data_IF_059653735302
#
_entry.id   IF_059653735302
#
_cell.length_a   1.000
_cell.length_b   1.000
_cell.length_c   1.000
_cell.angle_alpha   90.00
_cell.angle_beta   90.00
_cell.angle_gamma   90.00
#
_symmetry.space_group_name_H-M   'P 1'
#
loop_
_entity.id
_entity.type
_entity.pdbx_description
1 polymer ?
#
# COMPACT_ATOMS: atom_id res chain seq x y z
N UNK A 1 10.04 8.66 -6.52
CA UNK A 1 8.78 7.91 -6.98
C UNK A 1 8.16 7.92 -5.83
N UNK A 2 6.47 8.39 -6.18
CA UNK A 2 5.46 7.93 -4.48
C UNK A 2 5.18 6.85 -4.22
N UNK A 3 5.31 6.02 -3.14
CA UNK A 3 4.75 4.66 -3.19
C UNK A 3 3.37 4.99 -2.16
N UNK A 4 2.37 4.66 -3.08
CA UNK A 4 0.74 5.01 -2.14
C UNK A 4 0.54 3.23 -1.91
N UNK A 5 0.53 2.86 -0.50
CA UNK A 5 0.16 1.52 0.33
C UNK A 5 -1.38 1.86 0.91
N UNK A 6 -2.19 1.15 -0.28
CA UNK A 6 -3.95 1.07 0.16
C UNK A 6 -3.83 -0.29 1.01
N UNK A 7 -4.19 -0.30 2.46
CA UNK A 7 -4.46 -1.97 3.20
C UNK A 7 -5.82 -1.78 3.74
N UNK A 8 -6.45 -3.02 2.77
CA UNK A 8 -7.72 -3.41 3.15
C UNK A 8 -8.16 -4.54 3.59
N UNK A 9 -9.04 -4.47 4.20
CA UNK A 9 -9.24 -5.90 4.94
C UNK A 9 -10.85 -6.33 4.00
N UNK A 10 -10.82 -7.11 3.21
CA UNK A 10 -11.98 -7.59 2.66
C UNK A 10 -12.42 -8.79 3.45
N UNK A 11 -13.27 -8.65 4.35
CA UNK A 11 -13.79 -9.77 5.14
C UNK A 11 -14.74 -10.32 3.29
N UNK A 12 -13.92 -11.66 2.93
CA UNK A 12 -14.20 -12.23 1.89
C UNK A 12 -15.73 -12.69 1.30
N UNK A 13 -16.58 -12.28 2.28
CA UNK A 13 -18.25 -12.55 2.15
C UNK A 13 -18.73 -11.76 1.12
N UNK A 14 -17.93 -10.68 0.47
CA UNK A 14 -18.77 -9.80 -0.40
C UNK A 14 -18.07 -9.27 -1.53
N UNK A 15 -18.03 -9.82 -2.99
CA UNK A 15 -17.38 -9.70 -4.44
C UNK A 15 -17.67 -7.87 -4.61
N UNK A 16 -18.88 -7.79 -4.63
CA UNK A 16 -19.43 -5.93 -4.54
C UNK A 16 -18.67 -4.96 -3.44
N UNK A 17 -18.05 -5.27 -2.28
CA UNK A 17 -17.29 -4.77 -1.21
C UNK A 17 -15.71 -4.55 -2.17
N UNK A 18 -15.30 -5.73 -2.47
CA UNK A 18 -13.99 -5.55 -3.33
C UNK A 18 -13.92 -4.79 -4.48
N UNK A 19 -14.81 -5.00 -5.13
CA UNK A 19 -15.01 -3.88 -6.25
C UNK A 19 -15.18 -2.44 -6.18
N UNK A 20 -15.81 -2.17 -5.02
CA UNK A 20 -16.15 -0.91 -4.77
C UNK A 20 -14.52 -0.28 -4.20
N UNK A 21 -13.69 -0.80 -3.43
CA UNK A 21 -12.70 -0.51 -2.83
C UNK A 21 -11.67 -0.42 -4.10
N UNK A 22 -11.61 -1.31 -4.87
CA UNK A 22 -10.84 -0.93 -6.12
C UNK A 22 -10.78 0.06 -6.61
N UNK A 23 -12.20 0.44 -6.99
CA UNK A 23 -12.63 1.64 -7.63
C UNK A 23 -12.48 2.66 -6.80
N UNK A 24 -12.43 2.91 -5.70
CA UNK A 24 -12.37 3.84 -4.64
C UNK A 24 -10.36 4.39 -4.80
N UNK A 25 -9.71 3.33 -4.63
CA UNK A 25 -8.47 3.66 -4.54
C UNK A 25 -7.76 3.75 -6.21
N UNK A 26 -8.38 3.45 -6.90
CA UNK A 26 -7.91 4.00 -8.42
C UNK A 26 -8.31 5.37 -8.35
N UNK A 27 -9.86 6.04 -8.11
CA UNK A 27 -10.20 7.66 -8.32
C UNK A 27 -9.69 7.97 -7.28
N UNK A 28 -9.12 7.74 -6.38
CA UNK A 28 -8.88 8.80 -5.00
C UNK A 28 -7.68 9.67 -5.88
N UNK A 29 -8.24 10.83 -5.66
CA UNK A 29 -7.59 11.79 -6.90
C UNK A 29 -5.79 12.48 -6.66
N UNK A 30 -5.37 12.57 -7.54
CA UNK A 30 -3.71 13.06 -8.32
C UNK A 30 -3.58 14.60 -7.82
N UNK A 31 -3.93 15.02 -6.73
CA UNK A 31 -4.07 16.33 -6.88
C UNK A 31 -2.82 16.97 -5.97
N UNK A 32 -2.08 16.34 -5.54
CA UNK A 32 -0.92 16.51 -5.45
C UNK A 32 0.34 16.13 -5.89
N UNK A 33 0.65 16.26 -7.17
CA UNK A 33 1.73 15.91 -8.56
C UNK A 33 1.77 17.02 -9.27
N UNK A 34 2.42 18.22 -9.14
CA UNK A 34 3.74 18.94 -9.68
C UNK A 34 4.56 18.99 -9.60
N UNK A 35 5.03 17.49 -9.21
CA UNK A 35 6.58 17.30 -9.47
C UNK A 35 7.17 15.78 -9.89
N UNK A 36 7.40 15.51 -10.72
CA UNK A 36 7.75 14.59 -11.53
C UNK A 36 8.08 13.21 -11.01
N UNK A 37 6.80 12.46 -10.71
CA UNK A 37 7.38 11.05 -10.42
C UNK A 37 6.18 10.21 -10.24
N UNK A 38 6.45 8.62 -11.08
CA UNK A 38 5.39 7.96 -10.97
C UNK A 38 4.94 7.85 -9.57
N UNK A 39 3.45 7.64 -9.57
CA UNK A 39 2.53 6.94 -8.47
C UNK A 39 2.63 5.45 -8.48
N UNK A 40 2.79 4.53 -7.65
CA UNK A 40 2.50 3.17 -7.66
C UNK A 40 1.63 3.08 -6.33
N UNK A 41 0.01 2.72 -6.66
CA UNK A 41 -0.84 2.07 -5.96
C UNK A 41 -0.53 0.40 -5.35
N UNK A 42 -0.27 0.44 -4.61
CA UNK A 42 -0.32 -0.79 -3.98
C UNK A 42 -1.85 -1.20 -3.20
N UNK A 43 -2.60 -2.25 -3.50
CA UNK A 43 -3.07 -2.85 -2.12
C UNK A 43 -3.42 -4.31 -1.68
N UNK A 44 -2.93 -4.17 -0.37
CA UNK A 44 -2.70 -5.82 0.49
C UNK A 44 -3.93 -6.04 0.54
N UNK A 45 -4.35 -7.52 0.50
CA UNK A 45 -5.16 -8.43 0.47
C UNK A 45 -5.27 -9.16 1.45
N UNK A 46 -5.89 -9.89 2.05
CA UNK A 46 -5.89 -11.01 2.93
C UNK A 46 -6.52 -11.31 4.23
N UNK A 47 -6.79 -12.01 5.32
CA UNK A 47 -7.24 -12.37 6.37
C UNK A 47 -7.42 -11.33 7.46
N UNK A 48 -8.21 -11.61 8.46
CA UNK A 48 -8.35 -10.70 9.72
C UNK A 48 -6.73 -10.92 10.31
N UNK A 49 -5.92 -10.38 10.68
CA UNK A 49 -4.87 -10.83 11.44
C UNK A 49 -3.71 -11.20 10.85
N UNK A 50 -3.57 -11.26 9.23
CA UNK A 50 -2.60 -11.48 8.22
C UNK A 50 -1.40 -10.57 8.68
N UNK A 51 -1.26 -9.29 9.08
CA UNK A 51 -0.13 -8.93 9.17
C UNK A 51 -0.14 -7.70 8.33
N UNK A 52 -1.19 -7.56 7.45
CA UNK A 52 -1.11 -6.43 6.00
C UNK A 52 -0.67 -4.62 6.63
N UNK A 53 -1.73 -4.18 7.93
CA UNK A 53 -1.44 -3.29 8.42
C UNK A 53 -0.07 -2.86 8.96
N UNK A 54 0.46 -4.07 9.67
CA UNK A 54 2.08 -4.19 10.48
C UNK A 54 3.44 -3.96 8.86
N UNK A 55 2.65 -4.95 7.99
CA UNK A 55 3.80 -4.67 6.63
C UNK A 55 3.62 -3.06 6.44
N UNK A 56 2.57 -2.71 6.08
CA UNK A 56 2.41 -1.48 5.99
C UNK A 56 2.92 -0.21 6.19
N UNK A 57 2.77 0.28 7.60
CA UNK A 57 3.11 0.26 9.33
C UNK A 57 4.94 0.53 8.85
N UNK A 58 4.94 -0.54 8.85
CA UNK A 58 6.41 -1.10 8.90
C UNK A 58 7.43 -0.43 7.62
N UNK A 59 6.43 -0.30 6.22
CA UNK A 59 6.74 0.23 5.11
C UNK A 59 7.08 1.57 5.18
N UNK A 60 5.82 2.49 5.75
CA UNK A 60 5.81 3.92 5.16
C UNK A 60 6.47 4.42 6.77
N UNK A 61 6.12 3.77 7.97
CA UNK A 61 6.46 4.69 9.38
C UNK A 61 7.70 4.11 9.98
N UNK A 62 8.30 3.62 9.17
CA UNK A 62 9.26 2.16 10.35
C UNK A 62 9.19 2.13 11.67
N UNK A 63 8.01 1.90 11.77
CA UNK A 63 7.32 1.32 12.85
C UNK A 63 6.98 -0.03 13.30
N UNK A 64 7.14 -1.07 14.49
CA UNK A 64 6.12 -1.98 14.84
C UNK A 64 5.09 -2.14 15.79
N UNK A 65 4.21 -2.54 15.99
CA UNK A 65 3.79 -2.17 17.32
C UNK A 65 3.21 -3.88 17.42
N UNK A 66 3.88 -4.64 18.65
CA UNK A 66 2.93 -5.66 18.95
C UNK A 66 1.16 -5.82 19.63
N UNK A 67 1.22 -5.01 19.82
CA UNK A 67 -0.33 -4.57 20.52
C UNK A 67 -1.08 -4.41 19.25
N UNK A 68 -1.77 -5.19 18.66
CA UNK A 68 -2.19 -5.82 17.41
C UNK A 68 -4.17 -5.14 17.42
N UNK A 69 -3.88 -3.42 17.12
CA UNK A 69 -5.23 -3.07 17.21
C UNK A 69 -5.53 -3.41 15.46
N UNK A 70 -6.90 -3.90 15.70
CA UNK A 70 -7.73 -4.47 14.45
C UNK A 70 -7.97 -3.39 13.38
N UNK A 71 -6.93 -3.64 12.04
CA UNK A 71 -7.60 -2.20 10.69
C UNK A 71 -8.77 -1.90 11.20
N UNK A 72 -9.67 -0.73 11.74
CA UNK A 72 -11.39 -0.68 11.33
C UNK A 72 -11.09 -0.09 10.08
N UNK A 73 -11.64 -0.88 9.10
CA UNK A 73 -12.26 -0.16 7.65
C UNK A 73 -11.23 -0.71 6.77
N UNK A 74 -10.68 1.01 6.12
CA UNK A 74 -9.64 1.19 5.01
C UNK A 74 -8.86 1.92 5.57
N UNK A 75 -7.51 1.61 5.60
CA UNK A 75 -6.33 2.46 5.82
C UNK A 75 -5.23 2.59 4.80
N UNK A 76 -4.90 4.16 4.54
CA UNK A 76 -4.27 4.94 3.10
C UNK A 76 -2.42 4.94 4.01
N UNK A 77 -1.58 4.32 3.39
CA UNK A 77 -0.26 4.77 3.84
C UNK A 77 0.45 5.45 2.49
N UNK A 78 1.21 6.15 2.73
CA UNK A 78 2.68 6.85 1.79
C UNK A 78 3.43 7.03 1.62
N UNK A 79 4.08 6.55 1.29
CA UNK A 79 6.09 7.00 1.41
C UNK A 79 6.67 7.19 0.03
N UNK A 80 7.09 8.25 -0.01
CA UNK A 80 8.42 9.01 -0.82
C UNK A 80 9.36 7.96 -0.69
N UNK A 81 9.72 7.51 -2.20
CA UNK A 81 11.31 6.93 -2.38
C UNK A 81 11.59 6.93 -3.79
N UNK A 82 13.05 7.44 -3.09
CA UNK A 82 13.86 7.04 -4.71
C UNK A 82 14.53 5.96 -5.07
N UNK A 83 14.03 5.92 -6.16
CA UNK A 83 14.68 4.68 -7.46
C UNK A 83 15.60 4.52 -7.66
N UNK A 84 16.36 4.89 -6.75
CA UNK A 84 18.05 4.42 -7.50
C UNK A 84 17.48 3.12 -8.56
N UNK A 85 18.39 3.34 -10.34
CA UNK A 85 18.38 1.85 -10.55
C UNK A 85 19.19 1.42 -9.67
N UNK A 86 19.00 0.27 -9.54
CA UNK A 86 19.74 -0.99 -8.88
C UNK A 86 20.75 -1.62 -10.32
N UNK A 87 21.86 -0.97 -10.32
CA UNK A 87 22.91 -1.27 -11.30
C UNK A 87 22.72 -3.16 -11.26
N UNK A 88 22.35 -4.03 -12.21
CA UNK A 88 22.27 -5.45 -11.71
C UNK A 88 23.92 -5.51 -11.64
N UNK A 89 23.87 -5.98 -10.35
CA UNK A 89 24.79 -6.52 -9.37
C UNK A 89 25.61 -7.74 -9.57
N UNK A 90 25.16 -8.47 -10.78
CA UNK A 90 25.84 -9.66 -11.50
C UNK A 90 26.05 -8.90 -12.93
N UNK A 91 27.19 -9.07 -13.56
CA UNK A 91 27.48 -9.20 -15.12
C UNK A 91 26.19 -10.40 -15.53
N UNK A 92 25.49 -10.33 -16.37
CA UNK A 92 25.10 -11.56 -17.16
C UNK A 92 26.19 -11.79 -18.27
N UNK A 93 26.81 -12.81 -17.72
CA UNK A 93 27.74 -13.42 -18.60
C UNK A 93 27.13 -14.66 -19.60
#
# INVERSE_FOLDING_TARGET
MLLTITVIRINYGNLKTFVKYVKTTINWSDEESSLIGENIKFILIGDSLSGKTSVATRFTENTFSTTYRRTTGVDFYKRKILLQALKPTHPVN
#
